data_IF_884337569170
#
_entry.id   IF_884337569170
#
_cell.length_a   1.000
_cell.length_b   1.000
_cell.length_c   1.000
_cell.angle_alpha   90.00
_cell.angle_beta   90.00
_cell.angle_gamma   90.00
#
_symmetry.space_group_name_H-M   'P 1'
#
loop_
_entity.id
_entity.type
_entity.pdbx_description
1 polymer ?
#
# COMPACT_ATOMS: atom_id res chain seq x y z
N UNK A 1 -22.80 6.53 2.10
CA UNK A 1 -22.16 5.67 2.26
C UNK A 1 -20.92 5.91 3.57
N UNK A 2 -21.10 5.06 4.34
CA UNK A 2 -20.19 5.23 5.49
C UNK A 2 -18.37 4.90 5.03
N UNK A 3 -17.78 6.28 5.17
CA UNK A 3 -16.60 6.61 5.24
C UNK A 3 -15.56 5.82 5.75
N UNK A 4 -14.30 5.28 5.26
CA UNK A 4 -13.74 3.91 5.99
C UNK A 4 -12.78 5.01 6.76
N UNK A 5 -12.63 4.76 8.20
CA UNK A 5 -11.61 5.42 8.91
C UNK A 5 -10.57 5.09 9.30
N UNK A 6 -9.22 6.08 9.21
CA UNK A 6 -8.37 5.70 9.80
C UNK A 6 -7.94 5.01 10.75
N UNK A 7 -6.95 3.79 10.21
CA UNK A 7 -6.22 3.48 9.60
C UNK A 7 -6.68 2.36 8.38
N UNK A 8 -7.73 2.49 8.25
CA UNK A 8 -8.28 1.46 7.32
C UNK A 8 -8.08 -0.33 7.89
N UNK A 9 -9.07 -0.44 8.56
CA UNK A 9 -8.40 -1.73 9.17
C UNK A 9 -9.29 -3.07 8.01
N UNK A 10 -10.16 -3.00 7.05
CA UNK A 10 -10.79 -3.54 6.22
C UNK A 10 -9.99 -3.59 4.96
N UNK A 11 -9.13 -1.91 4.57
CA UNK A 11 -8.23 -1.99 3.27
C UNK A 11 -6.67 -2.80 3.83
N UNK A 12 -6.16 -3.25 5.18
CA UNK A 12 -5.08 -3.91 5.24
C UNK A 12 -6.02 -5.55 5.10
N UNK A 13 -6.95 -5.63 5.94
CA UNK A 13 -7.30 -7.31 5.66
C UNK A 13 -7.01 -7.47 4.03
N UNK A 14 -7.92 -6.50 2.88
CA UNK A 14 -7.85 -6.77 1.53
C UNK A 14 -6.23 -7.25 1.05
N UNK A 15 -5.32 -5.64 1.44
CA UNK A 15 -4.09 -6.02 1.28
C UNK A 15 -3.23 -7.60 1.57
N UNK A 16 -3.74 -8.04 2.40
CA UNK A 16 -3.46 -9.24 3.26
C UNK A 16 -3.88 -9.98 2.88
N UNK A 17 -5.06 -10.43 1.77
CA UNK A 17 -5.51 -11.60 1.31
C UNK A 17 -4.79 -11.46 -0.29
N UNK A 18 -4.38 -9.97 -1.02
CA UNK A 18 -3.78 -9.57 -1.82
C UNK A 18 -2.69 -10.37 -1.50
N UNK A 19 -2.02 -10.20 -1.07
CA UNK A 19 -0.39 -10.20 -0.67
C UNK A 19 -0.15 -11.85 -0.58
N UNK A 20 -1.46 -12.60 0.05
CA UNK A 20 -1.37 -14.08 0.57
C UNK A 20 -1.52 -14.81 -0.74
N UNK A 21 -2.32 -14.34 -2.06
CA UNK A 21 -2.95 -14.96 -2.68
C UNK A 21 -1.36 -14.73 -4.21
N UNK A 22 -1.01 -13.48 -4.43
CA UNK A 22 -0.20 -13.19 -5.58
C UNK A 22 0.96 -13.04 -5.37
N UNK A 23 1.46 -13.20 -3.83
CA UNK A 23 2.83 -12.30 -2.75
C UNK A 23 3.30 -11.16 -3.29
N UNK A 24 3.79 -10.60 -2.65
CA UNK A 24 4.67 -9.15 -2.28
C UNK A 24 5.24 -8.57 -3.66
N UNK A 25 5.66 -9.51 -3.89
CA UNK A 25 6.60 -8.96 -5.56
C UNK A 25 6.28 -8.80 -6.42
N UNK A 26 4.82 -8.57 -6.34
CA UNK A 26 3.83 -8.38 -7.88
C UNK A 26 3.04 -7.55 -7.53
N UNK A 27 2.82 -6.95 -5.66
CA UNK A 27 2.45 -5.21 -5.48
C UNK A 27 3.25 -4.11 -5.66
N UNK A 28 2.39 -3.21 -5.53
CA UNK A 28 2.93 -1.85 -6.23
C UNK A 28 2.14 -0.83 -5.18
N UNK A 29 2.95 -0.14 -4.35
CA UNK A 29 2.08 1.15 -3.86
C UNK A 29 2.15 2.20 -4.83
N UNK A 30 0.89 2.94 -4.98
CA UNK A 30 0.21 4.10 -6.18
C UNK A 30 -0.54 4.71 -4.86
N UNK A 31 -0.08 6.12 -5.57
CA UNK A 31 -1.40 7.04 -4.07
C UNK A 31 -2.52 7.65 -5.01
N UNK A 32 -2.75 7.36 -6.23
CA UNK A 32 -3.68 7.60 -7.38
C UNK A 32 -3.90 9.21 -6.91
N UNK A 33 -2.74 9.89 -6.54
CA UNK A 33 -2.97 11.32 -6.43
C UNK A 33 -3.08 11.94 -7.75
N UNK A 34 -4.07 13.17 -7.87
CA UNK A 34 -4.72 13.69 -7.04
C UNK A 34 -5.84 13.19 -6.43
N UNK A 35 -6.50 12.40 -7.33
CA UNK A 35 -7.67 12.32 -6.89
C UNK A 35 -7.90 11.74 -5.82
N UNK A 36 -7.04 10.13 -5.14
CA UNK A 36 -7.29 9.48 -4.02
C UNK A 36 -7.00 10.62 -2.52
N UNK A 37 -6.22 11.67 -3.16
CA UNK A 37 -5.52 12.58 -1.45
C UNK A 37 -6.98 13.80 -1.64
N UNK A 38 -7.80 13.92 -2.53
CA UNK A 38 -8.19 14.39 -2.55
C UNK A 38 -10.23 14.48 -1.91
N UNK A 39 -10.11 13.18 -1.56
CA UNK A 39 -11.13 12.67 -1.25
C UNK A 39 -11.21 11.56 -0.27
N UNK A 40 -10.44 10.76 0.01
CA UNK A 40 -10.05 9.46 1.07
C UNK A 40 -8.95 10.51 2.18
N UNK A 41 -7.61 10.35 1.88
CA UNK A 41 -6.41 10.33 2.73
C UNK A 41 -5.48 11.70 2.46
N UNK A 42 -4.91 11.53 3.27
CA UNK A 42 -3.58 12.62 3.53
C UNK A 42 -2.37 11.65 2.64
N UNK A 43 -1.31 12.49 2.02
CA UNK A 43 -0.31 11.50 1.05
C UNK A 43 0.46 10.89 2.07
N UNK A 44 0.46 11.46 3.63
CA UNK A 44 1.07 10.40 4.68
C UNK A 44 0.27 9.52 5.04
N UNK A 45 -1.14 10.02 5.26
CA UNK A 45 -1.69 8.48 5.79
C UNK A 45 -1.53 7.35 5.01
N UNK A 46 -1.95 7.54 3.35
CA UNK A 46 -1.41 6.64 2.40
C UNK A 46 -0.36 6.28 2.56
N UNK A 47 0.65 6.44 2.36
CA UNK A 47 2.24 6.20 2.79
C UNK A 47 2.18 5.03 3.92
N UNK A 48 1.91 6.13 5.55
CA UNK A 48 2.05 5.16 6.65
C UNK A 48 0.32 3.74 6.87
N UNK A 49 -0.41 3.92 6.22
CA UNK A 49 -1.22 2.80 6.04
C UNK A 49 -0.36 1.14 5.52
N UNK A 50 0.84 1.47 4.47
CA UNK A 50 1.39 0.59 4.30
C UNK A 50 2.78 0.70 5.52
N UNK A 51 3.51 1.77 5.87
CA UNK A 51 4.59 1.52 6.89
C UNK A 51 4.14 1.19 7.90
N UNK A 52 2.82 1.81 8.78
CA UNK A 52 3.17 1.43 10.21
C UNK A 52 1.84 0.44 10.31
N UNK A 53 0.86 0.18 9.46
CA UNK A 53 -0.63 -0.17 9.84
C UNK A 53 -0.64 -1.62 9.28
N UNK A 54 0.30 -2.12 8.27
CA UNK A 54 -0.03 -3.27 7.64
C UNK A 54 1.20 -3.79 8.15
N UNK A 55 1.51 -4.60 9.82
CA UNK A 55 2.02 -5.24 10.34
C UNK A 55 2.67 -6.43 10.14
N UNK A 56 1.24 -6.73 9.19
CA UNK A 56 2.05 -8.23 8.63
C UNK A 56 3.05 -8.57 7.47
N UNK A 57 3.35 -7.50 7.14
CA UNK A 57 3.99 -7.23 6.17
C UNK A 57 5.36 -7.31 6.45
N UNK A 58 6.57 -8.22 6.47
CA UNK A 58 7.89 -7.92 6.63
C UNK A 58 8.51 -6.59 6.40
N UNK A 59 9.47 -6.29 6.69
CA UNK A 59 10.80 -5.31 6.01
C UNK A 59 10.96 -4.93 4.52
N UNK A 60 11.02 -6.35 4.39
CA UNK A 60 12.03 -6.61 2.70
C UNK A 60 10.49 -6.67 1.94
N UNK A 61 9.14 -6.92 2.26
CA UNK A 61 7.71 -6.94 1.61
C UNK A 61 7.51 -5.39 1.41
N UNK A 62 7.79 -4.54 2.55
CA UNK A 62 7.10 -3.15 2.49
C UNK A 62 8.02 -2.67 1.46
N UNK A 63 9.49 -2.81 1.48
CA UNK A 63 10.59 -2.22 0.53
C UNK A 63 10.22 -2.49 -0.75
N UNK A 64 9.56 -3.80 -1.03
CA UNK A 64 9.29 -4.26 -2.29
C UNK A 64 7.89 -3.41 -2.80
N UNK A 65 7.08 -3.37 -1.91
CA UNK A 65 5.69 -2.90 -2.36
C UNK A 65 5.51 -1.57 -2.65
N UNK A 66 6.49 -0.83 -1.53
CA UNK A 66 6.47 0.43 -1.77
C UNK A 66 7.48 1.73 -2.75
N UNK A 67 8.33 0.32 -3.28
CA UNK A 67 9.47 0.86 -4.75
C UNK A 67 10.26 -0.28 -5.25
N UNK A 68 10.76 -1.10 -4.62
CA UNK A 68 11.50 -1.96 -4.95
C UNK A 68 10.73 -3.18 -6.24
N UNK A 69 9.72 -3.28 -6.29
CA UNK A 69 8.92 -3.91 -7.56
C UNK A 69 8.94 -2.65 -8.44
N UNK A 70 8.72 -1.39 -8.43
CA UNK A 70 8.47 -0.48 -9.50
C UNK A 70 9.86 -0.19 -9.79
N UNK A 71 10.33 -0.26 -9.32
CA UNK A 71 12.03 0.17 -9.65
C UNK A 71 12.37 -0.95 -10.44
N UNK A 72 12.06 -2.63 -9.99
CA UNK A 72 12.55 -3.28 -11.20
C UNK A 72 11.43 -3.89 -12.37
N UNK A 73 10.24 -3.28 -12.19
CA UNK A 73 9.39 -2.95 -13.50
C UNK A 73 9.77 -2.19 -14.27
N UNK A 74 10.00 -1.01 -14.03
CA UNK A 74 10.61 0.32 -14.80
C UNK A 74 12.28 0.17 -15.31
N UNK A 75 12.30 -0.18 -14.82
CA UNK A 75 14.49 -0.42 -15.10
C UNK A 75 14.66 0.75 -14.70
N UNK A 76 14.26 1.43 -13.10
CA UNK A 76 15.30 2.64 -12.56
C UNK A 76 16.03 2.12 -11.94
N UNK A 77 16.69 1.65 -11.66
CA UNK A 77 18.03 1.04 -10.45
C UNK A 77 18.92 1.76 -11.14
#
# INVERSE_FOLDING_TARGET
AKWPDYPYPHGQQQLRQLRDQVGAHKLLWGTDSPFGMSMWCTYRQALDFVRRHCDFLSQDEKDLILGGNAAKLFDIE
#
